data_IF_679472244595
#
_entry.id   IF_679472244595
#
_cell.length_a   1.000
_cell.length_b   1.000
_cell.length_c   1.000
_cell.angle_alpha   90.00
_cell.angle_beta   90.00
_cell.angle_gamma   90.00
#
_symmetry.space_group_name_H-M   'P 1'
#
loop_
_entity.id
_entity.type
_entity.pdbx_description
1 polymer ?
#
# COMPACT_ATOMS: atom_id res chain seq x y z
N UNK A 1 -9.35 -17.57 20.58
CA UNK A 1 -10.22 -18.25 21.36
C UNK A 1 -10.06 -19.66 21.40
N UNK A 2 -10.29 -20.52 21.26
CA UNK A 2 -10.02 -21.77 20.89
C UNK A 2 -8.72 -22.27 22.22
N UNK A 3 -7.67 -21.70 21.65
CA UNK A 3 -6.18 -21.59 22.03
C UNK A 3 -6.09 -21.11 23.47
N UNK A 4 -6.65 -19.78 23.88
CA UNK A 4 -7.08 -19.36 25.68
C UNK A 4 -7.51 -20.59 26.16
N UNK A 5 -8.69 -20.83 25.45
CA UNK A 5 -9.61 -22.08 26.64
C UNK A 5 -8.76 -23.29 26.78
N UNK A 6 -7.96 -23.83 25.45
CA UNK A 6 -6.84 -24.88 25.53
C UNK A 6 -5.81 -24.66 26.93
N UNK A 7 -5.36 -23.50 26.89
CA UNK A 7 -4.19 -23.23 27.79
C UNK A 7 -4.86 -23.19 29.01
N UNK A 8 -5.98 -22.24 29.39
CA UNK A 8 -6.82 -21.92 30.79
C UNK A 8 -6.74 -23.48 31.33
N UNK A 9 -7.68 -25.24 30.39
CA UNK A 9 -8.17 -25.70 30.23
C UNK A 9 -6.78 -26.93 30.69
N UNK A 10 -5.57 -26.44 30.73
CA UNK A 10 -4.21 -27.41 30.65
C UNK A 10 -3.89 -26.86 32.22
N UNK A 11 -3.83 -25.33 32.19
CA UNK A 11 -3.31 -24.94 33.84
C UNK A 11 -4.15 -25.53 34.92
N UNK A 12 -5.97 -25.37 34.41
CA UNK A 12 -6.48 -26.10 35.82
C UNK A 12 -6.21 -27.42 35.98
N UNK A 13 -5.93 -28.31 35.09
CA UNK A 13 -5.47 -29.41 35.16
C UNK A 13 -4.55 -29.86 35.81
N UNK A 14 -3.68 -28.64 35.51
CA UNK A 14 -1.74 -28.84 36.33
C UNK A 14 -2.30 -28.68 37.67
N UNK A 15 -3.10 -27.75 38.16
CA UNK A 15 -3.63 -27.12 39.26
C UNK A 15 -4.53 -28.10 40.40
N UNK A 16 -5.10 -28.92 39.86
CA UNK A 16 -6.13 -30.05 40.36
C UNK A 16 -5.04 -31.60 40.38
N UNK A 17 -4.61 -31.23 39.36
CA UNK A 17 -3.21 -32.97 39.38
C UNK A 17 -2.42 -32.18 40.36
N UNK A 18 -2.01 -31.43 40.92
CA UNK A 18 -1.10 -30.82 42.29
C UNK A 18 -1.64 -30.76 43.31
N UNK A 19 -2.80 -30.26 43.07
CA UNK A 19 -3.80 -30.59 44.76
C UNK A 19 -4.32 -32.09 45.13
N UNK A 20 -4.25 -32.96 44.20
CA UNK A 20 -4.73 -33.89 44.37
C UNK A 20 -3.10 -34.54 44.47
N UNK A 21 -1.93 -34.37 44.52
CA UNK A 21 -0.95 -35.00 44.66
C UNK A 21 -0.73 -34.68 46.13
N UNK A 22 -0.64 -33.64 46.62
CA UNK A 22 -0.59 -33.23 47.72
C UNK A 22 -1.27 -33.37 49.16
N UNK A 23 -2.57 -34.14 48.32
CA UNK A 23 -3.86 -34.67 49.52
C UNK A 23 -3.56 -36.24 49.14
N UNK A 24 -3.29 -36.85 48.26
CA UNK A 24 -2.81 -38.81 48.37
C UNK A 24 -1.67 -38.76 48.63
N UNK A 25 -1.22 -39.08 49.93
CA UNK A 25 0.03 -39.96 50.18
C UNK A 25 0.09 -41.05 49.45
N UNK A 26 0.42 -41.25 48.27
CA UNK A 26 0.96 -42.65 47.97
C UNK A 26 1.72 -43.41 48.64
N UNK A 27 1.48 -44.82 49.39
CA UNK A 27 2.48 -45.54 49.69
C UNK A 27 3.26 -45.88 48.71
N UNK A 28 4.46 -45.56 49.06
CA UNK A 28 6.50 -46.10 48.09
C UNK A 28 6.53 -44.81 47.52
N UNK A 29 5.83 -44.11 47.68
CA UNK A 29 6.25 -42.61 46.67
C UNK A 29 6.14 -41.52 47.65
N UNK A 30 7.79 -41.30 47.80
CA UNK A 30 8.40 -40.25 49.05
C UNK A 30 8.54 -39.23 48.00
N UNK A 31 7.66 -38.12 47.37
CA UNK A 31 8.03 -37.18 46.83
C UNK A 31 9.02 -36.54 47.67
N UNK A 32 10.22 -36.43 47.17
CA UNK A 32 11.29 -35.76 48.11
C UNK A 32 10.90 -34.17 47.90
N UNK A 33 10.59 -33.28 48.75
CA UNK A 33 9.99 -31.74 48.55
C UNK A 33 11.17 -30.76 48.26
N UNK A 34 12.65 -31.42 47.31
CA UNK A 34 13.80 -30.61 47.40
C UNK A 34 13.37 -29.63 46.07
N UNK A 35 12.31 -29.92 44.83
CA UNK A 35 12.15 -28.57 44.12
C UNK A 35 10.70 -28.19 44.57
N UNK A 36 11.15 -26.71 45.13
CA UNK A 36 10.16 -25.96 45.24
C UNK A 36 8.74 -25.78 43.97
N UNK A 37 7.93 -26.23 44.60
CA UNK A 37 5.97 -25.93 43.31
C UNK A 37 6.02 -24.97 42.49
N UNK A 38 6.12 -23.52 43.25
CA UNK A 38 5.89 -22.44 42.99
C UNK A 38 6.93 -21.98 41.94
N UNK A 39 8.39 -22.48 42.06
CA UNK A 39 9.59 -22.16 40.93
C UNK A 39 9.02 -22.91 39.71
N UNK A 40 8.04 -24.34 40.09
CA UNK A 40 8.36 -24.93 38.87
C UNK A 40 6.89 -24.76 37.91
N UNK A 41 5.78 -24.36 39.04
CA UNK A 41 4.66 -22.99 38.13
C UNK A 41 4.87 -22.12 37.53
N UNK A 42 5.64 -21.02 38.23
CA UNK A 42 6.40 -20.03 37.44
C UNK A 42 7.44 -19.93 36.19
N UNK A 43 8.11 -20.84 35.84
CA UNK A 43 8.62 -21.02 35.11
C UNK A 43 7.71 -21.85 34.10
N UNK A 44 6.52 -22.76 33.92
CA UNK A 44 5.77 -23.10 33.70
C UNK A 44 4.95 -21.55 32.86
N UNK A 45 4.52 -20.76 33.82
CA UNK A 45 3.35 -19.60 33.27
C UNK A 45 5.07 -19.08 32.30
N UNK A 46 5.77 -18.40 32.78
CA UNK A 46 6.82 -17.90 31.96
C UNK A 46 7.00 -18.40 30.44
N UNK A 47 7.08 -19.50 30.44
CA UNK A 47 7.35 -20.31 29.47
C UNK A 47 5.76 -19.50 28.29
N UNK A 48 4.65 -20.15 29.07
CA UNK A 48 3.48 -19.95 27.93
C UNK A 48 3.39 -18.30 27.83
N UNK A 49 3.73 -17.55 28.63
CA UNK A 49 3.81 -15.74 28.80
C UNK A 49 4.61 -15.62 27.20
N UNK A 50 5.37 -16.35 27.26
CA UNK A 50 6.66 -16.14 26.21
C UNK A 50 6.22 -16.32 24.72
N UNK A 51 5.62 -17.72 24.87
CA UNK A 51 4.80 -18.16 23.27
C UNK A 51 4.30 -17.10 23.32
N UNK A 52 3.12 -16.83 24.19
CA UNK A 52 1.98 -15.87 23.97
C UNK A 52 2.45 -14.37 23.24
N UNK A 53 3.65 -14.09 23.92
CA UNK A 53 3.52 -12.91 23.28
C UNK A 53 4.61 -12.86 21.93
N UNK A 54 5.20 -13.71 21.86
CA UNK A 54 5.76 -15.01 20.32
C UNK A 54 5.12 -14.49 19.23
N UNK A 55 4.12 -15.56 19.56
CA UNK A 55 2.52 -15.74 18.65
C UNK A 55 1.70 -14.85 18.62
N UNK A 56 1.59 -13.84 19.45
CA UNK A 56 0.36 -12.64 19.06
C UNK A 56 1.69 -11.15 18.50
N UNK A 57 2.71 -11.04 19.05
CA UNK A 57 3.38 -9.92 18.49
C UNK A 57 4.07 -9.97 16.85
N UNK A 58 4.51 -11.52 16.80
CA UNK A 58 4.99 -11.94 14.84
C UNK A 58 3.59 -11.73 14.26
N UNK A 59 2.83 -12.75 14.58
CA UNK A 59 1.92 -12.34 13.94
C UNK A 59 0.93 -10.80 13.41
N UNK A 60 0.94 -9.91 14.26
CA UNK A 60 0.66 -8.53 13.96
C UNK A 60 1.34 -8.15 13.09
N UNK A 61 2.40 -8.44 13.69
CA UNK A 61 3.72 -7.50 12.69
C UNK A 61 3.57 -8.39 11.47
N UNK A 62 3.58 -9.63 11.43
CA UNK A 62 3.69 -10.12 9.89
C UNK A 62 2.48 -9.99 9.10
N UNK A 63 1.11 -10.06 9.84
CA UNK A 63 -0.23 -9.15 8.56
C UNK A 63 0.34 -7.73 8.94
N UNK A 64 0.63 -6.84 9.50
CA UNK A 64 0.85 -5.37 9.01
C UNK A 64 2.10 -5.37 7.71
N UNK A 65 3.09 -5.88 7.54
CA UNK A 65 4.35 -6.01 6.73
C UNK A 65 3.49 -6.58 5.50
N UNK A 66 2.44 -7.52 5.51
CA UNK A 66 1.72 -8.22 4.42
C UNK A 66 0.78 -7.19 3.85
N UNK A 67 -0.14 -6.52 4.59
CA UNK A 67 -1.34 -5.59 3.83
C UNK A 67 0.06 -4.47 3.54
N UNK A 68 0.85 -3.96 3.76
CA UNK A 68 1.98 -2.95 3.43
C UNK A 68 2.25 -3.40 1.81
N UNK A 69 2.47 -4.38 1.68
CA UNK A 69 3.15 -4.89 0.92
C UNK A 69 1.99 -4.99 -0.33
N UNK A 70 0.94 -5.20 0.00
CA UNK A 70 -0.19 -5.21 -0.67
C UNK A 70 -0.40 -3.95 -1.38
N UNK A 71 -0.19 -2.69 -0.62
CA UNK A 71 -0.51 -1.61 -1.26
C UNK A 71 0.51 -1.20 -1.92
N UNK A 72 2.04 -1.58 -1.79
CA UNK A 72 3.41 -1.01 -2.10
C UNK A 72 3.49 -1.46 -3.96
N UNK A 73 2.61 -3.01 -3.74
CA UNK A 73 2.26 -3.69 -4.75
C UNK A 73 1.24 -3.32 -6.14
N UNK A 74 0.14 -2.34 -5.64
CA UNK A 74 -1.14 -1.83 -6.10
C UNK A 74 0.05 -0.32 -6.62
N UNK A 75 0.87 0.68 -6.07
CA UNK A 75 1.73 1.80 -6.47
C UNK A 75 2.71 1.33 -7.38
N UNK A 76 3.05 -0.04 -7.26
CA UNK A 76 4.00 -0.84 -8.65
C UNK A 76 2.84 -1.02 -9.82
N UNK A 77 1.70 -1.26 -9.88
CA UNK A 77 0.98 -1.59 -10.99
C UNK A 77 0.46 -0.26 -11.60
N UNK A 78 0.13 1.12 -10.87
CA UNK A 78 -0.11 2.05 -11.26
C UNK A 78 1.28 2.70 -11.74
N UNK A 79 2.46 2.98 -11.58
CA UNK A 79 3.41 3.02 -12.24
C UNK A 79 3.84 1.98 -13.39
N UNK A 80 3.99 1.03 -13.82
CA UNK A 80 3.62 0.21 -14.93
C UNK A 80 2.64 1.01 -15.32
N UNK A 81 1.49 1.10 -15.15
CA UNK A 81 0.42 2.07 -16.06
C UNK A 81 0.79 2.74 -16.76
N UNK A 82 1.49 4.22 -15.55
CA UNK A 82 1.72 5.08 -16.03
C UNK A 82 2.89 5.13 -17.24
N UNK A 83 3.71 4.10 -17.21
CA UNK A 83 4.90 3.62 -17.93
C UNK A 83 4.74 3.23 -19.25
N UNK A 84 3.27 2.49 -19.15
CA UNK A 84 3.02 1.66 -20.48
C UNK A 84 2.77 2.89 -21.30
N UNK A 85 1.44 3.73 -20.89
CA UNK A 85 0.76 5.15 -21.49
C UNK A 85 2.08 5.90 -22.13
N UNK A 86 2.79 6.03 -21.04
CA UNK A 86 4.36 7.37 -21.46
C UNK A 86 4.67 7.00 -22.69
N UNK A 87 4.79 5.49 -23.31
CA UNK A 87 5.63 4.65 -24.20
C UNK A 87 4.26 5.09 -25.83
N UNK A 88 3.04 4.78 -25.51
CA UNK A 88 2.02 5.00 -26.42
C UNK A 88 1.75 6.40 -27.15
N UNK A 89 2.28 7.37 -25.91
CA UNK A 89 2.21 8.95 -26.38
C UNK A 89 3.46 9.10 -27.13
N UNK A 90 4.45 8.13 -27.31
CA UNK A 90 5.62 8.57 -28.05
C UNK A 90 4.95 8.66 -29.53
N UNK A 91 3.77 7.54 -29.69
CA UNK A 91 3.31 8.19 -31.47
C UNK A 91 2.42 9.67 -31.47
N UNK A 92 2.66 10.38 -32.65
CA UNK A 92 2.55 12.05 -32.76
C UNK A 92 0.94 12.20 -32.56
N UNK A 93 0.07 10.99 -32.02
CA UNK A 93 -1.22 10.88 -32.82
C UNK A 93 -2.25 9.77 -31.48
N UNK A 94 -3.12 10.15 -30.76
CA UNK A 94 -3.82 9.40 -30.02
C UNK A 94 -5.49 9.82 -30.04
N UNK A 95 -5.89 8.64 -29.32
CA UNK A 95 -7.49 9.10 -29.63
C UNK A 95 -7.61 9.78 -28.27
N UNK A 96 -8.60 11.02 -28.76
CA UNK A 96 -8.91 11.94 -27.46
C UNK A 96 -9.73 11.54 -26.44
N UNK A 97 -10.64 10.37 -26.31
CA UNK A 97 -11.27 9.57 -25.28
C UNK A 97 -10.49 8.83 -24.28
N UNK A 98 -9.22 8.02 -24.98
CA UNK A 98 -8.39 7.26 -24.44
C UNK A 98 -7.39 8.17 -23.47
N UNK A 99 -6.74 9.20 -24.06
CA UNK A 99 -6.01 10.28 -23.07
C UNK A 99 -6.95 10.90 -22.31
N UNK A 100 -7.88 10.87 -22.14
CA UNK A 100 -8.72 11.37 -20.57
C UNK A 100 -9.12 10.36 -19.97
N UNK A 101 -9.73 9.27 -20.40
CA UNK A 101 -9.96 8.19 -19.86
C UNK A 101 -8.53 7.39 -19.29
N UNK A 102 -7.49 7.47 -19.66
CA UNK A 102 -5.89 6.87 -18.91
C UNK A 102 -5.74 7.45 -17.73
N UNK A 103 -5.50 9.24 -17.95
CA UNK A 103 -5.19 9.92 -16.58
C UNK A 103 -6.71 9.91 -15.79
N UNK A 104 -7.55 10.01 -15.94
CA UNK A 104 -8.80 9.46 -15.03
C UNK A 104 -8.84 8.62 -14.28
N UNK A 105 -8.54 7.18 -15.16
CA UNK A 105 -7.91 5.81 -14.48
C UNK A 105 -6.88 5.99 -13.00
N UNK A 106 -6.16 6.53 -13.76
CA UNK A 106 -4.60 6.68 -13.00
C UNK A 106 -5.14 7.84 -11.84
N UNK A 107 -5.86 8.61 -11.61
CA UNK A 107 -6.12 9.07 -10.50
C UNK A 107 -7.19 9.00 -9.41
N UNK A 108 -8.48 7.98 -10.38
CA UNK A 108 -9.22 7.03 -9.56
C UNK A 108 -8.42 6.05 -8.43
N UNK A 109 -7.31 5.44 -8.91
CA UNK A 109 -6.25 4.27 -8.78
C UNK A 109 -5.63 4.55 -7.54
N UNK A 110 -5.08 6.00 -7.66
CA UNK A 110 -3.90 6.95 -6.91
C UNK A 110 -5.42 7.60 -5.10
N UNK A 111 -6.31 7.28 -5.34
CA UNK A 111 -7.30 7.71 -4.34
C UNK A 111 -7.82 6.53 -3.89
N UNK A 112 -7.99 5.64 -4.32
CA UNK A 112 -8.35 4.54 -3.58
C UNK A 112 -7.20 4.16 -2.78
N UNK A 113 -6.03 3.76 -3.16
CA UNK A 113 -4.89 3.70 -2.35
C UNK A 113 -4.62 4.91 -1.47
N UNK A 114 -5.06 5.82 -1.30
CA UNK A 114 -5.17 7.28 -0.42
C UNK A 114 -6.39 6.20 0.56
N UNK A 115 -7.32 5.92 0.40
CA UNK A 115 -8.29 5.31 1.43
C UNK A 115 -7.37 4.01 2.18
N UNK A 116 -7.19 2.95 1.34
CA UNK A 116 -6.23 1.70 1.76
C UNK A 116 -5.19 1.93 2.97
N UNK A 117 -4.72 2.59 2.50
CA UNK A 117 -3.56 3.78 3.33
C UNK A 117 -3.75 3.82 4.89
N UNK A 118 -5.48 5.12 4.59
CA UNK A 118 -6.29 5.23 5.98
C UNK A 118 -6.47 4.20 6.26
N UNK A 119 -7.04 3.46 6.24
CA UNK A 119 -7.52 2.11 6.79
C UNK A 119 -6.81 1.00 7.32
N UNK A 120 -5.76 0.95 7.35
CA UNK A 120 -4.60 -0.07 7.16
C UNK A 120 -3.75 0.61 8.41
N UNK A 121 -4.05 2.26 8.18
CA UNK A 121 -3.36 2.81 9.95
C UNK A 121 -1.77 3.09 9.35
N UNK A 122 -1.45 3.05 7.62
CA UNK A 122 -0.05 3.64 7.43
C UNK A 122 0.11 5.15 6.89
N UNK A 123 0.92 5.84 7.06
CA UNK A 123 1.90 7.54 7.01
C UNK A 123 0.93 7.58 5.74
N UNK A 124 0.03 8.35 5.15
CA UNK A 124 -0.36 8.10 3.59
C UNK A 124 -0.06 9.65 2.83
N UNK A 125 1.16 10.19 3.59
CA UNK A 125 1.93 11.49 2.66
C UNK A 125 1.18 12.18 1.80
N UNK A 126 -0.12 12.94 2.42
CA UNK A 126 -1.04 13.54 1.78
C UNK A 126 -0.57 14.58 1.03
N UNK A 127 0.66 15.53 1.63
CA UNK A 127 1.09 16.17 0.70
C UNK A 127 1.86 15.46 -0.61
N UNK A 128 2.73 14.85 -0.72
CA UNK A 128 2.98 13.99 -1.60
C UNK A 128 1.90 13.61 -3.04
N UNK A 129 1.08 12.93 -2.48
CA UNK A 129 -0.08 12.60 -2.97
C UNK A 129 -0.61 13.69 -3.98
N UNK A 130 -1.24 14.79 -3.17
CA UNK A 130 -2.04 16.37 -3.57
C UNK A 130 -0.89 16.65 -4.66
N UNK A 131 0.39 16.73 -4.69
CA UNK A 131 1.84 17.05 -5.59
C UNK A 131 1.24 16.10 -7.39
N UNK A 132 1.12 14.52 -6.75
CA UNK A 132 1.11 13.59 -8.09
C UNK A 132 -0.08 13.58 -8.43
N UNK A 133 -1.60 13.85 -7.78
CA UNK A 133 -2.46 14.63 -8.21
C UNK A 133 -2.66 15.43 -9.27
N UNK A 134 -1.79 16.81 -8.69
CA UNK A 134 -1.59 18.01 -9.59
C UNK A 134 -1.01 17.93 -10.82
N UNK A 135 -0.42 17.15 -11.22
CA UNK A 135 0.91 16.43 -12.12
C UNK A 135 -0.36 15.61 -13.08
N UNK A 136 -1.44 15.21 -12.15
CA UNK A 136 -2.29 14.03 -13.23
C UNK A 136 -3.06 15.45 -13.87
N UNK A 137 -3.47 16.31 -13.44
CA UNK A 137 -4.62 17.57 -13.53
C UNK A 137 -3.81 17.98 -14.71
N UNK A 138 -2.56 18.49 -14.32
CA UNK A 138 -1.88 19.37 -15.87
C UNK A 138 -1.51 18.33 -16.82
N UNK A 139 -1.14 16.98 -16.62
CA UNK A 139 -0.86 15.88 -17.59
C UNK A 139 -2.38 15.77 -18.67
N UNK A 140 -3.64 15.59 -18.07
CA UNK A 140 -4.90 15.64 -18.74
C UNK A 140 -5.24 17.30 -19.14
N UNK A 141 -4.54 17.88 -18.78
CA UNK A 141 -4.79 19.80 -19.38
C UNK A 141 -4.00 19.69 -20.63
N UNK A 142 -2.55 19.22 -20.53
CA UNK A 142 -1.80 19.02 -21.77
C UNK A 142 -2.20 18.10 -22.70
N UNK A 143 -3.03 17.11 -22.53
CA UNK A 143 -3.66 15.81 -23.43
C UNK A 143 -4.97 16.38 -24.03
N UNK A 144 -5.87 17.43 -23.18
CA UNK A 144 -7.13 18.00 -23.64
C UNK A 144 -7.28 18.75 -23.66
N UNK A 145 -6.45 20.07 -23.22
CA UNK A 145 -6.65 21.39 -23.84
C UNK A 145 -6.31 22.21 -25.18
N UNK A 146 -7.02 22.70 -26.03
CA UNK A 146 -6.92 23.18 -27.25
C UNK A 146 -7.18 24.59 -26.55
N UNK A 147 -6.08 25.45 -26.83
CA UNK A 147 -6.07 26.94 -27.46
C UNK A 147 -6.47 27.49 -28.69
N UNK A 148 -7.49 28.22 -28.88
CA UNK A 148 -8.23 28.69 -29.69
C UNK A 148 -7.11 29.81 -30.76
N UNK A 149 -6.67 29.96 -31.46
CA UNK A 149 -6.06 31.83 -31.62
C UNK A 149 -6.60 32.89 -31.68
N UNK A 150 -5.80 33.25 -30.46
CA UNK A 150 -6.55 34.72 -30.09
C UNK A 150 -6.61 36.01 -31.39
N UNK A 151 -8.01 36.29 -30.78
CA UNK A 151 -8.50 37.01 -32.28
C UNK A 151 -7.94 38.23 -32.41
N UNK A 152 -7.06 37.88 -33.60
CA UNK A 152 -6.49 39.05 -34.43
C UNK A 152 -4.86 38.66 -34.68
N UNK A 153 -4.38 37.23 -34.36
CA UNK A 153 -2.84 36.81 -34.94
C UNK A 153 -3.27 35.98 -36.29
N UNK A 154 -2.40 36.86 -37.32
CA UNK A 154 -2.54 36.37 -38.58
C UNK A 154 -2.82 34.65 -38.66
N UNK A 155 -3.79 34.25 -39.33
CA UNK A 155 -3.80 33.11 -39.34
C UNK A 155 -2.94 32.02 -40.49
N UNK A 156 -1.74 32.58 -41.01
CA UNK A 156 -1.04 32.28 -41.77
C UNK A 156 0.24 31.21 -41.32
N UNK A 157 0.64 31.62 -39.65
CA UNK A 157 1.94 30.97 -39.37
C UNK A 157 1.22 30.01 -37.80
N UNK A 158 0.02 30.21 -37.42
CA UNK A 158 -0.31 29.62 -36.59
C UNK A 158 -0.20 27.76 -36.37
N UNK A 159 0.61 27.32 -35.70
CA UNK A 159 0.40 25.87 -35.85
C UNK A 159 0.03 25.85 -34.49
N UNK A 160 -1.21 25.01 -34.25
CA UNK A 160 -2.10 24.36 -33.04
C UNK A 160 -1.26 23.35 -32.66
N UNK A 161 -1.39 23.42 -31.07
CA UNK A 161 -0.75 22.95 -30.16
C UNK A 161 -1.31 21.32 -30.49
N UNK A 162 -2.21 20.87 -30.66
CA UNK A 162 -3.32 20.01 -31.02
C UNK A 162 -4.46 20.24 -31.84
N UNK A 163 -3.99 19.21 -32.72
CA UNK A 163 -5.25 19.41 -33.86
C UNK A 163 -6.25 17.93 -33.98
N UNK A 164 -7.54 18.01 -33.60
CA UNK A 164 -8.13 16.95 -33.13
C UNK A 164 -8.67 16.72 -34.46
N UNK A 165 -8.76 15.51 -35.33
CA UNK A 165 -9.62 15.30 -36.25
C UNK A 165 -10.08 13.94 -36.36
N UNK A 166 -11.17 13.17 -36.45
CA UNK A 166 -11.88 12.76 -36.32
C UNK A 166 -11.90 11.67 -35.29
N UNK A 167 -11.88 12.13 -33.99
CA UNK A 167 -11.92 12.07 -32.46
C UNK A 167 -10.15 11.18 -32.26
N UNK A 168 -9.41 11.81 -32.93
CA UNK A 168 -7.54 11.78 -32.91
C UNK A 168 -7.27 12.95 -32.61
N UNK A 169 -6.46 13.13 -31.91
CA UNK A 169 -5.76 14.20 -31.56
C UNK A 169 -4.31 13.72 -32.10
N UNK A 170 -3.72 15.14 -33.19
CA UNK A 170 -2.57 15.18 -33.20
C UNK A 170 -1.75 16.47 -32.51
N UNK A 171 -0.49 15.79 -32.35
CA UNK A 171 0.27 16.98 -31.35
C UNK A 171 1.49 17.58 -31.97
N UNK A 172 1.16 18.93 -31.34
CA UNK A 172 2.80 19.46 -31.98
C UNK A 172 4.37 18.58 -31.54
N UNK A 173 5.11 18.85 -31.91
CA UNK A 173 6.49 18.35 -31.28
C UNK A 173 7.11 19.05 -30.00
N UNK A 174 6.85 20.24 -29.59
CA UNK A 174 6.87 20.78 -28.82
C UNK A 174 5.64 20.00 -27.52
N UNK A 175 4.40 20.24 -28.02
CA UNK A 175 3.20 19.83 -26.94
C UNK A 175 3.54 18.45 -26.46
N UNK A 176 4.25 17.06 -27.34
CA UNK A 176 4.85 15.94 -26.98
C UNK A 176 5.93 16.26 -25.95
N UNK A 177 6.60 17.20 -26.43
CA UNK A 177 7.69 17.19 -25.47
C UNK A 177 7.22 17.37 -24.26
N UNK A 178 6.38 18.54 -23.80
CA UNK A 178 5.85 18.79 -22.30
C UNK A 178 5.39 17.58 -21.99
N UNK A 179 4.31 17.17 -22.47
CA UNK A 179 3.71 15.50 -22.28
C UNK A 179 4.71 14.62 -21.67
N UNK A 180 5.51 14.25 -22.29
CA UNK A 180 6.69 13.21 -22.04
C UNK A 180 7.06 13.93 -20.73
N UNK A 181 8.04 15.00 -20.81
CA UNK A 181 8.04 15.19 -19.56
C UNK A 181 7.14 15.61 -18.11
N UNK A 182 6.22 15.41 -18.52
CA UNK A 182 4.92 15.56 -17.23
C UNK A 182 5.17 13.94 -16.79
N UNK A 183 5.26 12.86 -17.81
CA UNK A 183 5.18 11.49 -17.55
C UNK A 183 6.16 11.43 -16.82
N UNK A 184 7.58 11.76 -17.43
CA UNK A 184 8.66 11.18 -16.68
C UNK A 184 8.65 11.71 -15.19
N UNK A 185 8.18 13.21 -14.97
CA UNK A 185 8.04 13.78 -13.66
C UNK A 185 7.08 12.91 -12.72
N UNK A 186 5.93 12.65 -13.66
CA UNK A 186 4.66 11.67 -12.64
C UNK A 186 5.76 9.88 -12.06
N UNK A 187 6.37 9.67 -12.92
CA UNK A 187 6.85 8.44 -12.90
C UNK A 187 7.57 8.73 -11.72
N UNK A 188 8.62 9.82 -11.47
CA UNK A 188 9.28 10.13 -10.37
C UNK A 188 9.01 10.38 -9.38
N UNK A 189 7.36 10.86 -8.94
CA UNK A 189 6.78 11.23 -8.17
C UNK A 189 5.73 9.87 -7.34
N UNK A 190 5.68 8.99 -8.49
CA UNK A 190 5.05 7.74 -7.96
C UNK A 190 6.01 7.40 -7.08
N UNK A 191 7.35 6.99 -7.77
CA UNK A 191 8.51 6.07 -7.20
C UNK A 191 8.81 6.82 -5.85
N UNK A 192 9.16 8.28 -5.57
CA UNK A 192 9.25 8.64 -4.41
C UNK A 192 8.05 8.88 -3.31
N UNK A 193 7.08 8.61 -3.46
CA UNK A 193 6.01 8.19 -2.83
C UNK A 193 5.63 6.54 -2.42
N UNK A 194 6.28 6.19 -3.30
CA UNK A 194 6.18 4.43 -3.18
C UNK A 194 7.27 4.55 -1.76
N UNK A 195 8.73 4.89 -2.20
CA UNK A 195 9.72 4.55 -1.11
C UNK A 195 9.40 5.23 0.50
N UNK A 196 8.73 6.47 0.40
CA UNK A 196 7.96 7.13 1.43
C UNK A 196 7.51 6.24 2.66
N UNK A 197 6.37 5.37 1.78
CA UNK A 197 5.25 4.06 2.38
C UNK A 197 6.21 3.60 2.71
N UNK A 198 7.07 2.63 2.03
CA UNK A 198 8.49 1.75 2.28
C UNK A 198 8.78 2.00 3.36
N UNK A 199 9.31 3.13 3.76
CA UNK A 199 10.44 3.63 4.80
C UNK A 199 9.25 4.05 6.34
N UNK A 200 7.77 4.08 5.64
CA UNK A 200 7.12 4.28 7.01
C UNK A 200 7.24 3.12 7.78
#
# INVERSE_FOLDING_TARGET
MKLLFNALLILSCLAIGFAAAKIYSIPYFSIKNELDPIALFSALVSVLVLYFLYTFIDKDKEDRVREKDLILGRIEEIYQLIKSQSFEFGSSSIEYSTAAANTKRVRVLLLSIEDLLKEVGVNHHKKELDSILLEIRKLNNLLTYYRPPETGEIMHDYIPDIVVRDNIAHYSTNRLKQINSSYDKLKTQVLAYQLKINRA
#
